data_IF_378178017353
#
_entry.id   IF_378178017353
#
_cell.length_a   1.000
_cell.length_b   1.000
_cell.length_c   1.000
_cell.angle_alpha   90.00
_cell.angle_beta   90.00
_cell.angle_gamma   90.00
#
_symmetry.space_group_name_H-M   'P 1'
#
loop_
_entity.id
_entity.type
_entity.pdbx_description
1 polymer ?
#
# COMPACT_ATOMS: atom_id res chain seq x y z
N UNK A 1 31.46 1.51 -12.32
CA UNK A 1 30.92 0.44 -11.79
C UNK A 1 29.23 1.40 -11.96
N UNK A 2 28.39 0.51 -12.58
CA UNK A 2 27.01 0.90 -12.96
C UNK A 2 26.02 1.21 -11.34
N UNK A 3 26.14 2.27 -10.82
CA UNK A 3 25.22 2.07 -9.44
C UNK A 3 23.73 1.54 -10.25
N UNK A 4 23.20 0.75 -9.30
CA UNK A 4 21.71 0.26 -9.62
C UNK A 4 20.75 1.15 -8.81
N UNK A 5 20.32 1.92 -9.75
CA UNK A 5 18.76 2.57 -8.88
C UNK A 5 17.99 1.67 -9.04
N UNK A 6 17.10 2.20 -8.07
CA UNK A 6 16.39 1.52 -7.55
C UNK A 6 14.88 2.31 -7.97
N UNK A 7 13.64 1.76 -8.69
CA UNK A 7 12.59 2.42 -9.14
C UNK A 7 11.90 1.76 -7.34
N UNK A 8 11.19 3.47 -6.91
CA UNK A 8 10.22 3.09 -5.58
C UNK A 8 9.08 3.62 -6.03
N UNK A 9 8.31 2.72 -5.22
CA UNK A 9 6.40 2.85 -5.05
C UNK A 9 6.09 3.46 -4.01
N UNK A 10 5.36 4.35 -3.44
CA UNK A 10 4.70 5.10 -2.48
C UNK A 10 3.21 4.82 -2.28
N UNK A 11 3.08 3.86 -1.45
CA UNK A 11 1.73 2.88 -1.29
C UNK A 11 0.26 4.12 -0.37
N UNK A 12 -0.26 4.46 -1.29
CA UNK A 12 -1.24 5.29 -0.36
C UNK A 12 -2.45 4.71 -0.07
N UNK A 13 -3.23 4.51 0.91
CA UNK A 13 -4.48 4.42 1.09
C UNK A 13 -5.38 5.45 1.55
N UNK A 14 -6.49 5.40 0.88
CA UNK A 14 -7.39 6.43 1.05
C UNK A 14 -8.19 6.46 2.14
N UNK A 15 -7.81 5.48 2.99
CA UNK A 15 -8.06 5.62 4.54
C UNK A 15 -6.95 6.40 5.51
N UNK A 16 -5.71 6.66 5.24
CA UNK A 16 -4.47 7.21 5.33
C UNK A 16 -4.85 8.77 5.45
N UNK A 17 -5.16 9.19 6.82
CA UNK A 17 -5.20 10.58 7.48
C UNK A 17 -4.29 11.04 7.41
N UNK A 18 -2.79 11.01 7.02
CA UNK A 18 -1.77 11.31 7.23
C UNK A 18 -1.24 12.09 6.08
N UNK A 19 -1.71 11.96 5.14
CA UNK A 19 -1.17 12.45 3.74
C UNK A 19 -1.90 13.92 3.48
N UNK A 20 -0.57 15.02 4.09
CA UNK A 20 -0.59 16.63 3.86
C UNK A 20 0.45 16.76 2.89
N UNK A 21 0.43 17.82 2.71
CA UNK A 21 1.33 18.23 1.42
C UNK A 21 2.31 18.09 2.49
N UNK A 22 3.01 18.45 3.34
CA UNK A 22 3.73 18.46 4.16
C UNK A 22 4.63 16.88 3.90
N UNK A 23 3.20 16.10 4.30
CA UNK A 23 4.10 14.20 4.70
C UNK A 23 4.34 14.14 3.47
N UNK A 24 3.81 14.52 2.21
CA UNK A 24 4.14 14.26 0.74
C UNK A 24 5.63 14.45 0.57
N UNK A 25 6.34 16.12 1.37
CA UNK A 25 7.44 16.03 1.22
C UNK A 25 8.56 15.24 2.20
N UNK A 26 7.83 14.90 3.49
CA UNK A 26 8.76 14.16 4.52
C UNK A 26 8.62 12.83 3.58
N UNK A 27 7.59 11.98 3.02
CA UNK A 27 7.75 10.59 1.96
C UNK A 27 8.76 10.69 0.87
N UNK A 28 8.57 11.72 0.21
CA UNK A 28 10.35 12.42 -0.45
C UNK A 28 11.34 12.32 -0.28
N UNK A 29 11.98 12.87 0.95
CA UNK A 29 12.60 12.92 1.15
C UNK A 29 13.33 11.55 1.88
N UNK A 30 12.35 11.14 3.03
CA UNK A 30 12.45 9.66 3.55
C UNK A 30 13.05 9.14 1.81
N UNK A 31 12.83 8.78 1.08
CA UNK A 31 12.64 7.95 -0.43
C UNK A 31 13.69 8.12 -0.74
N UNK A 32 14.20 9.37 -0.96
CA UNK A 32 15.93 9.97 -1.73
C UNK A 32 16.68 9.48 -0.76
N UNK A 33 16.58 9.81 0.97
CA UNK A 33 17.60 9.19 1.68
C UNK A 33 17.87 7.50 1.92
N UNK A 34 17.07 7.02 1.75
CA UNK A 34 16.92 5.68 2.32
C UNK A 34 17.23 4.96 0.48
N UNK A 35 17.09 4.95 -0.66
CA UNK A 35 17.24 5.05 -1.79
C UNK A 35 18.08 5.72 -2.64
N UNK A 36 18.81 4.68 -3.26
CA UNK A 36 19.32 5.63 -4.54
C UNK A 36 18.02 5.55 -5.75
N UNK A 37 17.19 6.42 -5.65
CA UNK A 37 16.09 6.55 -6.31
C UNK A 37 15.88 7.70 -7.42
N UNK A 38 16.13 7.30 -8.56
CA UNK A 38 16.00 8.00 -10.07
C UNK A 38 14.06 8.46 -10.16
N UNK A 39 13.30 7.20 -9.74
CA UNK A 39 11.67 7.07 -10.57
C UNK A 39 11.05 6.64 -8.98
N UNK A 40 10.16 7.57 -8.57
CA UNK A 40 9.25 7.70 -7.84
C UNK A 40 7.66 7.20 -8.30
N UNK A 41 6.90 6.53 -7.99
CA UNK A 41 5.57 6.40 -8.41
C UNK A 41 4.49 6.53 -6.98
N UNK A 42 3.93 7.53 -7.15
CA UNK A 42 2.42 7.76 -6.33
C UNK A 42 1.74 6.54 -6.66
N UNK A 43 0.93 5.32 -5.84
CA UNK A 43 0.02 4.90 -6.16
C UNK A 43 -0.95 4.76 -5.28
N UNK A 44 -1.90 5.82 -5.25
CA UNK A 44 -3.12 5.63 -4.68
C UNK A 44 -4.26 4.53 -4.98
N UNK A 45 -4.68 3.74 -3.57
CA UNK A 45 -5.56 2.74 -3.70
C UNK A 45 -6.95 2.70 -3.50
N UNK A 46 -7.16 3.87 -4.56
CA UNK A 46 -8.72 4.27 -4.81
C UNK A 46 -9.65 2.82 -4.92
N UNK A 47 -9.58 2.15 -5.98
CA UNK A 47 -10.71 1.06 -6.23
C UNK A 47 -10.64 0.20 -5.31
N UNK A 48 -9.43 -0.37 -3.87
CA UNK A 48 -9.40 -0.84 -3.58
C UNK A 48 -10.29 -0.59 -1.90
N UNK A 49 -10.20 0.93 -1.72
CA UNK A 49 -11.15 1.26 -0.51
C UNK A 49 -12.70 1.13 -1.26
N UNK A 50 -13.04 0.68 -2.17
CA UNK A 50 -14.22 0.60 -2.28
C UNK A 50 -15.09 -0.39 -1.79
N UNK A 51 -14.08 -1.61 -1.59
CA UNK A 51 -13.71 -3.13 -0.13
C UNK A 51 -14.25 -2.58 0.99
N UNK A 52 -13.58 -1.46 1.18
CA UNK A 52 -14.01 -1.11 2.91
C UNK A 52 -14.57 -0.47 2.76
N UNK A 53 -15.24 0.95 1.21
CA UNK A 53 -16.68 1.61 2.33
C UNK A 53 -17.85 0.57 1.97
N UNK A 54 -17.66 -0.49 0.88
CA UNK A 54 -19.19 -1.17 1.20
C UNK A 54 -19.00 -2.14 2.32
N UNK A 55 -18.39 -2.58 2.97
CA UNK A 55 -18.54 -2.63 4.89
C UNK A 55 -19.24 -1.79 5.43
N UNK A 56 -17.85 -0.87 5.72
CA UNK A 56 -18.43 0.63 6.91
C UNK A 56 -19.32 1.51 6.32
N UNK A 57 -20.25 1.33 5.14
CA UNK A 57 -21.37 2.61 4.91
C UNK A 57 -22.15 2.13 4.11
N UNK A 58 -23.19 2.65 4.24
CA UNK A 58 -24.63 2.22 3.48
C UNK A 58 -24.32 2.66 2.37
N UNK A 59 -24.47 2.32 1.44
CA UNK A 59 -25.02 3.29 0.02
C UNK A 59 -24.73 2.00 -1.26
N UNK A 60 -25.65 2.30 -2.27
CA UNK A 60 -25.36 1.75 -3.87
C UNK A 60 -23.88 1.97 -3.96
N UNK A 61 -23.47 0.67 -5.23
CA UNK A 61 -22.39 0.64 -5.71
C UNK A 61 -21.86 1.72 -6.18
N UNK A 62 -22.96 2.69 -7.12
CA UNK A 62 -22.68 4.00 -7.65
C UNK A 62 -22.56 5.19 -6.96
N UNK A 63 -23.05 5.30 -5.62
CA UNK A 63 -22.99 6.32 -5.25
C UNK A 63 -21.26 6.13 -4.14
N UNK A 64 -21.06 4.68 -4.31
CA UNK A 64 -19.50 4.40 -3.22
C UNK A 64 -18.96 4.78 -4.07
N UNK A 65 -18.82 4.10 -5.37
CA UNK A 65 -17.67 4.81 -6.12
C UNK A 65 -17.77 6.16 -6.95
N UNK A 66 -18.38 6.98 -6.48
CA UNK A 66 -18.29 8.15 -7.17
C UNK A 66 -17.91 8.92 -5.34
N UNK A 67 -18.18 8.21 -4.82
CA UNK A 67 -17.48 8.89 -3.14
C UNK A 67 -15.62 8.41 -3.49
N UNK A 68 -15.12 7.43 -3.88
CA UNK A 68 -13.82 6.80 -3.47
C UNK A 68 -12.93 7.53 -4.96
N UNK A 69 -13.94 7.76 -6.02
CA UNK A 69 -13.60 9.04 -6.76
C UNK A 69 -13.17 10.17 -6.26
N UNK A 70 -14.25 11.09 -5.55
CA UNK A 70 -14.05 12.23 -5.11
C UNK A 70 -12.50 12.36 -3.73
N UNK A 71 -12.42 11.43 -3.45
CA UNK A 71 -11.21 10.85 -2.13
C UNK A 71 -10.36 10.84 -3.05
N UNK A 72 -9.96 10.19 -4.19
CA UNK A 72 -8.84 9.75 -4.89
C UNK A 72 -8.37 11.31 -5.48
N UNK A 73 -9.46 12.14 -6.05
CA UNK A 73 -9.03 13.44 -6.65
C UNK A 73 -8.01 14.08 -5.57
N UNK A 74 -8.84 14.42 -4.70
CA UNK A 74 -8.50 14.94 -3.29
C UNK A 74 -7.12 14.24 -2.59
N UNK A 75 -6.73 12.99 -2.92
CA UNK A 75 -5.54 13.11 -2.75
C UNK A 75 -4.51 12.90 -3.65
N UNK A 76 -5.03 13.00 -4.60
CA UNK A 76 -4.17 13.05 -5.73
C UNK A 76 -4.00 14.85 -6.14
N UNK A 77 -4.83 15.81 -5.67
CA UNK A 77 -4.14 17.25 -5.72
C UNK A 77 -3.43 17.12 -4.20
N UNK A 78 -3.79 16.57 -2.95
CA UNK A 78 -2.59 16.88 -2.02
C UNK A 78 -1.54 16.68 -2.45
N UNK A 79 -1.06 15.24 -3.27
CA UNK A 79 0.03 14.91 -3.85
C UNK A 79 0.90 15.90 -4.42
N UNK A 80 0.27 16.69 -5.72
CA UNK A 80 0.49 17.73 -6.28
C UNK A 80 0.91 18.29 -5.31
N UNK A 81 -0.03 19.38 -4.68
CA UNK A 81 0.48 20.29 -3.94
C UNK A 81 2.01 20.37 -3.24
N UNK A 82 2.01 19.00 -2.39
CA UNK A 82 3.24 18.52 -1.87
C UNK A 82 4.40 18.44 -2.59
N UNK A 83 4.63 18.04 -4.07
CA UNK A 83 5.62 18.35 -4.92
C UNK A 83 5.72 18.86 -5.70
N UNK A 84 4.80 20.41 -6.02
CA UNK A 84 5.21 21.57 -6.48
C UNK A 84 6.15 22.27 -5.72
N UNK A 85 6.09 22.03 -3.97
CA UNK A 85 6.76 22.67 -3.15
C UNK A 85 7.76 21.90 -2.65
N UNK A 86 8.17 20.90 -3.03
CA UNK A 86 9.11 19.52 -3.02
C UNK A 86 10.56 19.68 -3.77
N UNK A 87 11.97 20.03 -3.61
CA UNK A 87 13.21 20.66 -4.08
C UNK A 87 14.13 19.91 -4.44
N UNK A 88 13.71 18.46 -4.42
CA UNK A 88 15.01 17.12 -3.85
C UNK A 88 15.23 16.95 -5.48
N UNK A 89 16.21 15.97 -5.31
CA UNK A 89 16.58 15.56 -6.74
C UNK A 89 15.76 13.92 -7.48
N UNK A 90 14.97 13.79 -7.07
CA UNK A 90 14.11 12.52 -8.18
C UNK A 90 13.89 12.84 -9.30
N UNK A 91 14.28 12.48 -10.31
CA UNK A 91 13.94 12.64 -11.33
C UNK A 91 12.65 12.55 -12.12
N UNK A 92 11.93 11.22 -11.69
CA UNK A 92 10.84 11.17 -12.30
C UNK A 92 9.69 10.99 -11.05
N UNK A 93 8.44 11.82 -11.42
CA UNK A 93 7.85 11.22 -10.14
C UNK A 93 6.72 11.43 -11.19
N UNK A 94 5.71 9.98 -10.94
CA UNK A 94 4.22 9.66 -11.15
C UNK A 94 3.08 9.41 -10.64
N UNK A 95 2.07 10.18 -10.87
CA UNK A 95 1.01 9.61 -9.37
C UNK A 95 -0.14 8.92 -10.21
N UNK A 96 -0.20 7.61 -10.12
CA UNK A 96 -1.12 6.75 -10.78
C UNK A 96 -1.82 6.45 -9.69
N UNK A 97 -3.51 5.38 -10.53
CA UNK A 97 -4.23 4.63 -9.20
C UNK A 97 -3.91 3.54 -9.69
N UNK A 98 -5.06 2.38 -8.73
CA UNK A 98 -4.88 1.08 -8.85
C UNK A 98 -4.83 0.48 -10.09
N UNK A 99 -5.96 0.90 -10.63
CA UNK A 99 -6.25 -0.01 -12.06
C UNK A 99 -4.83 0.28 -12.98
N UNK A 100 -4.19 1.05 -13.06
CA UNK A 100 -2.74 0.87 -13.53
C UNK A 100 -1.84 -0.11 -13.66
N UNK A 101 -2.20 -0.55 -12.43
CA UNK A 101 -1.07 -1.69 -12.04
C UNK A 101 -1.62 -3.41 -12.43
N UNK A 102 -2.87 -3.09 -12.85
CA UNK A 102 -3.52 -4.14 -13.16
C UNK A 102 -3.44 -5.02 -14.17
N UNK A 103 -1.82 -5.15 -14.60
CA UNK A 103 -1.23 -6.37 -15.35
C UNK A 103 -1.67 -7.61 -15.81
N UNK A 104 -1.18 -8.41 -16.30
CA UNK A 104 -1.03 -10.13 -16.68
C UNK A 104 -0.43 -10.77 -15.42
N UNK A 105 0.94 -9.52 -15.08
CA UNK A 105 1.84 -10.58 -13.80
C UNK A 105 0.80 -10.27 -12.23
N UNK A 106 0.71 -8.96 -12.48
CA UNK A 106 -0.67 -9.04 -11.32
C UNK A 106 -1.60 -9.66 -11.18
N UNK A 107 -2.09 -10.09 -11.96
CA UNK A 107 -3.27 -10.90 -12.02
C UNK A 107 -3.09 -12.33 -11.80
N UNK A 108 -1.87 -12.81 -12.31
CA UNK A 108 -1.31 -14.34 -12.06
C UNK A 108 -1.02 -14.38 -10.57
N UNK A 109 -0.40 -13.11 -10.20
CA UNK A 109 -0.28 -13.47 -8.44
C UNK A 109 -1.57 -13.47 -7.65
N UNK A 110 -2.32 -12.49 -8.00
CA UNK A 110 -2.99 -12.76 -7.05
C UNK A 110 -4.35 -14.07 -6.93
N UNK A 111 -4.37 -14.55 -8.50
CA UNK A 111 -4.55 -15.72 -8.64
C UNK A 111 -4.29 -16.85 -7.60
N UNK A 112 -2.83 -16.88 -7.86
CA UNK A 112 -2.07 -18.20 -6.97
C UNK A 112 -2.83 -17.45 -5.14
N UNK A 113 -2.33 -16.25 -4.59
CA UNK A 113 -2.59 -15.80 -3.42
C UNK A 113 -4.21 -16.54 -3.25
N UNK A 114 -5.04 -15.81 -3.95
CA UNK A 114 -6.35 -15.88 -3.66
C UNK A 114 -6.38 -17.45 -3.41
N UNK A 115 -6.35 -18.72 -4.72
CA UNK A 115 -5.78 -19.98 -4.54
C UNK A 115 -5.55 -20.50 -3.17
N UNK A 116 -4.45 -20.08 -2.41
CA UNK A 116 -3.98 -20.37 -1.34
C UNK A 116 -5.31 -19.86 -0.52
N UNK A 117 -5.66 -18.57 -0.02
CA UNK A 117 -6.75 -18.65 0.69
C UNK A 117 -7.94 -19.69 0.75
N UNK A 118 -8.21 -19.75 -0.34
CA UNK A 118 -9.14 -20.61 -0.12
C UNK A 118 -8.95 -22.20 0.19
N UNK A 119 -7.42 -22.81 -0.19
CA UNK A 119 -7.12 -24.07 0.37
C UNK A 119 -6.27 -23.90 1.27
N UNK A 120 -5.42 -22.82 1.83
CA UNK A 120 -4.80 -23.51 2.90
C UNK A 120 -5.32 -22.35 4.16
N UNK A 121 -6.25 -23.03 5.50
CA UNK A 121 -7.40 -22.78 6.33
C UNK A 121 -6.30 -21.54 7.36
N UNK A 122 -4.60 -22.26 7.27
CA UNK A 122 -4.20 -21.58 8.17
C UNK A 122 -3.74 -19.37 7.49
N UNK A 123 -3.14 -19.55 6.27
CA UNK A 123 -3.54 -18.45 5.60
C UNK A 123 -4.83 -18.09 5.52
N UNK A 124 -5.95 -18.37 5.62
CA UNK A 124 -7.07 -17.92 5.34
C UNK A 124 -7.53 -17.36 7.03
N UNK A 125 -7.15 -17.92 8.37
CA UNK A 125 -7.60 -17.43 9.56
C UNK A 125 -6.76 -16.49 9.93
N UNK A 126 -5.24 -16.38 9.41
CA UNK A 126 -4.30 -15.26 10.10
C UNK A 126 -4.74 -13.36 8.87
N UNK A 127 -5.56 -14.21 7.55
CA UNK A 127 -6.11 -12.72 7.02
C UNK A 127 -7.28 -12.40 7.27
N UNK A 128 -8.19 -13.41 8.08
CA UNK A 128 -9.36 -13.13 8.80
C UNK A 128 -9.35 -12.31 9.85
N UNK A 129 -8.18 -12.33 10.38
CA UNK A 129 -7.84 -12.03 12.07
C UNK A 129 -7.37 -10.78 12.03
N UNK A 130 -6.86 -10.43 10.98
CA UNK A 130 -6.44 -9.00 10.60
C UNK A 130 -7.75 -8.30 9.99
N UNK A 131 -8.62 -9.06 9.01
CA UNK A 131 -9.59 -8.12 8.67
C UNK A 131 -10.67 -8.07 9.79
N UNK A 132 -10.89 -8.95 10.69
CA UNK A 132 -11.31 -8.83 11.94
C UNK A 132 -11.08 -7.42 13.04
N UNK A 133 -9.69 -7.65 13.20
CA UNK A 133 -8.84 -6.56 14.42
C UNK A 133 -9.19 -5.22 13.22
N UNK A 134 -9.38 -5.41 12.15
CA UNK A 134 -9.49 -4.20 11.37
C UNK A 134 -10.47 -3.28 11.44
N UNK A 135 -12.10 -4.51 11.00
CA UNK A 135 -13.50 -4.14 11.42
C UNK A 135 -13.68 -3.78 13.00
N UNK A 136 -13.14 -4.46 14.03
CA UNK A 136 -13.03 -4.16 15.02
C UNK A 136 -12.92 -2.65 15.79
N UNK A 137 -11.75 -2.25 15.06
CA UNK A 137 -11.11 -1.07 15.01
C UNK A 137 -11.82 0.26 14.84
N UNK A 138 -12.73 -0.10 13.70
CA UNK A 138 -13.53 0.92 13.05
C UNK A 138 -15.18 0.90 14.04
N UNK A 139 -15.37 -0.04 14.23
CA UNK A 139 -16.49 0.27 15.55
C UNK A 139 -17.59 -1.18 14.56
N UNK A 140 -17.07 -1.96 13.36
CA UNK A 140 -17.94 -2.79 13.66
C UNK A 140 -17.96 -4.25 14.09
N UNK A 141 -19.02 -5.11 14.08
CA UNK A 141 -19.19 -6.32 14.95
C UNK A 141 -18.43 -7.51 13.85
N UNK A 142 -18.50 -9.00 14.81
CA UNK A 142 -17.61 -9.79 13.72
C UNK A 142 -18.54 -10.44 12.66
N UNK A 143 -19.16 -9.73 12.33
CA UNK A 143 -19.95 -10.79 11.02
C UNK A 143 -18.95 -11.39 10.05
N UNK A 144 -19.26 -12.54 9.51
CA UNK A 144 -18.13 -13.50 9.08
C UNK A 144 -18.26 -12.97 7.62
N UNK A 145 -19.18 -12.41 6.76
CA UNK A 145 -19.55 -12.47 5.73
C UNK A 145 -18.50 -11.15 5.67
N UNK A 146 -18.61 -10.21 6.46
CA UNK A 146 -18.11 -8.96 6.57
C UNK A 146 -16.49 -8.76 6.68
N UNK A 147 -16.36 -9.95 7.34
CA UNK A 147 -14.83 -10.24 7.19
C UNK A 147 -13.99 -10.87 6.28
N UNK A 148 -14.41 -11.77 6.11
CA UNK A 148 -14.37 -12.54 4.20
C UNK A 148 -14.33 -11.84 3.58
N UNK A 149 -15.61 -10.35 3.54
CA UNK A 149 -15.17 -9.59 2.26
C UNK A 149 -14.19 -8.79 2.30
N UNK A 150 -13.39 -8.10 3.55
CA UNK A 150 -12.49 -7.37 3.64
C UNK A 150 -11.21 -7.93 3.61
N UNK A 151 -11.44 -9.56 3.71
CA UNK A 151 -10.41 -10.38 3.50
C UNK A 151 -9.74 -9.81 1.96
N UNK A 152 -10.17 -10.26 1.45
CA UNK A 152 -10.43 -9.46 -0.09
C UNK A 152 -9.61 -8.04 -0.86
N UNK A 153 -9.59 -7.72 0.37
CA UNK A 153 -8.85 -6.21 0.51
C UNK A 153 -7.24 -6.88 0.72
N UNK A 154 -7.27 -7.63 1.48
CA UNK A 154 -5.47 -7.82 1.35
C UNK A 154 -4.65 -8.46 0.98
N UNK A 155 -5.62 -9.75 0.11
CA UNK A 155 -5.42 -10.38 -0.81
C UNK A 155 -4.95 -9.77 -2.14
N UNK A 156 -5.91 -8.66 -2.32
CA UNK A 156 -6.10 -7.96 -3.39
C UNK A 156 -4.19 -6.88 -3.09
N UNK A 157 -3.77 -6.48 -2.31
CA UNK A 157 -2.56 -6.01 -1.38
C UNK A 157 -1.57 -6.75 -1.72
N UNK A 158 -1.81 -7.70 -1.47
CA UNK A 158 -0.76 -8.59 -1.43
C UNK A 158 0.22 -8.98 -2.40
N UNK A 159 -0.16 -8.94 -3.64
CA UNK A 159 0.51 -9.37 -5.49
C UNK A 159 1.61 -8.19 -5.32
N UNK A 160 1.20 -6.41 -4.45
CA UNK A 160 2.27 -5.16 -4.53
C UNK A 160 2.87 -5.58 -3.34
N UNK A 161 2.79 -5.88 -2.34
CA UNK A 161 3.73 -6.11 -1.14
C UNK A 161 4.71 -7.40 -1.32
N UNK A 162 4.41 -8.26 -2.21
CA UNK A 162 5.42 -9.81 -2.76
C UNK A 162 6.47 -9.39 -3.83
N UNK A 163 5.83 -8.51 -4.87
CA UNK A 163 6.36 -8.39 -6.33
C UNK A 163 6.36 -6.82 -6.63
N UNK A 164 5.96 -6.09 -6.04
CA UNK A 164 6.11 -4.55 -6.08
C UNK A 164 5.30 -4.50 -7.25
N UNK A 165 5.88 -3.18 -7.82
CA UNK A 165 4.46 -3.02 -8.98
C UNK A 165 4.87 -2.55 -10.33
N UNK A 166 3.76 -2.89 -11.81
CA UNK A 166 4.51 -2.92 -12.99
C UNK A 166 3.94 -1.24 -13.48
N UNK A 167 4.89 -0.34 -14.27
CA UNK A 167 3.88 0.80 -14.49
C UNK A 167 5.03 1.30 -15.76
N UNK A 168 4.71 1.53 -16.93
CA UNK A 168 5.52 1.88 -17.94
C UNK A 168 6.75 1.28 -18.65
N UNK A 169 6.45 -0.29 -18.53
CA UNK A 169 7.55 -1.45 -18.41
C UNK A 169 8.67 -0.99 -17.64
N UNK A 170 8.43 -0.61 -16.18
CA UNK A 170 9.40 -0.42 -15.23
C UNK A 170 8.85 -1.50 -14.37
N UNK A 171 9.54 -2.08 -13.39
CA UNK A 171 9.29 -3.19 -12.25
C UNK A 171 9.81 -2.14 -11.03
N UNK A 172 9.50 -1.79 -10.14
CA UNK A 172 9.12 -0.67 -9.15
C UNK A 172 9.20 -1.53 -7.52
N UNK A 173 10.20 -2.44 -7.22
CA UNK A 173 10.38 -3.00 -6.49
C UNK A 173 11.01 -2.84 -4.87
N UNK A 174 10.91 -1.52 -4.66
CA UNK A 174 11.10 -0.93 -3.59
C UNK A 174 9.84 -0.18 -3.06
N UNK A 175 9.17 0.04 -1.87
CA UNK A 175 8.27 0.08 -1.27
C UNK A 175 8.43 1.40 -0.26
N UNK A 176 7.95 2.39 -0.41
CA UNK A 176 7.73 3.13 1.12
C UNK A 176 6.48 2.82 1.66
N UNK A 177 6.05 2.78 2.48
CA UNK A 177 4.53 2.89 3.17
C UNK A 177 4.74 3.80 4.11
N UNK A 178 3.86 4.66 3.80
CA UNK A 178 3.51 6.08 5.30
C UNK A 178 2.50 4.98 5.79
N UNK A 179 2.70 4.84 7.25
CA UNK A 179 1.74 4.16 8.15
C UNK A 179 1.73 4.86 9.53
N UNK A 180 0.86 4.78 10.65
CA UNK A 180 0.83 4.75 11.86
C UNK A 180 0.80 3.38 12.63
N UNK A 181 0.51 2.38 12.39
CA UNK A 181 -0.19 1.37 13.02
C UNK A 181 1.08 -0.05 11.91
N UNK A 182 0.98 -0.75 12.75
CA UNK A 182 1.75 -1.84 12.64
C UNK A 182 1.94 -2.87 11.22
N UNK A 183 2.78 -3.37 11.30
CA UNK A 183 3.11 -3.91 10.33
C UNK A 183 2.68 -5.58 9.88
N UNK A 184 1.17 -5.43 9.75
CA UNK A 184 0.21 -6.81 9.93
C UNK A 184 0.39 -7.18 8.69
N UNK A 185 0.20 -6.49 7.47
CA UNK A 185 0.51 -7.69 6.00
C UNK A 185 1.70 -7.72 5.77
N UNK A 186 2.90 -6.86 6.80
CA UNK A 186 4.40 -7.20 6.15
C UNK A 186 4.19 -8.24 6.50
N UNK A 187 4.05 -8.85 7.88
CA UNK A 187 4.45 -9.68 8.38
C UNK A 187 3.43 -11.11 7.66
N UNK A 188 2.24 -11.05 7.19
CA UNK A 188 1.77 -11.66 6.43
C UNK A 188 2.87 -11.99 5.00
N UNK A 189 3.38 -11.08 4.57
CA UNK A 189 4.24 -11.04 3.41
C UNK A 189 5.37 -11.84 3.59
N UNK A 190 6.06 -11.66 5.16
CA UNK A 190 7.65 -12.56 5.26
C UNK A 190 7.06 -13.81 5.59
N UNK A 191 5.70 -14.04 6.08
CA UNK A 191 4.92 -15.45 6.52
C UNK A 191 5.24 -16.41 4.70
N UNK A 192 4.25 -15.37 3.91
CA UNK A 192 4.57 -16.53 2.50
C UNK A 192 6.17 -16.67 2.13
N UNK A 193 7.15 -15.86 2.28
CA UNK A 193 8.58 -15.63 2.01
C UNK A 193 9.20 -17.19 2.88
N UNK A 194 8.60 -17.45 4.03
CA UNK A 194 9.17 -17.88 4.98
C UNK A 194 8.81 -19.35 4.80
N UNK A 195 7.73 -19.63 3.81
CA UNK A 195 7.53 -20.80 3.86
C UNK A 195 6.40 -21.47 4.31
N UNK A 196 5.67 -20.45 6.05
CA UNK A 196 4.79 -20.90 6.81
C UNK A 196 3.42 -21.42 6.44
N UNK A 197 2.93 -20.97 5.07
CA UNK A 197 1.68 -21.04 4.56
C UNK A 197 1.85 -22.40 3.54
N UNK A 198 3.05 -23.20 2.95
CA UNK A 198 3.05 -24.30 2.07
C UNK A 198 3.67 -23.36 0.36
N UNK A 199 2.78 -24.27 -0.22
CA UNK A 199 2.86 -24.03 -1.75
C UNK A 199 2.49 -22.51 -2.10
N UNK A 200 3.79 -21.62 -1.65
CA UNK A 200 3.86 -20.38 -2.27
C UNK A 200 5.18 -20.57 -2.82
N UNK A 201 5.34 -21.65 -3.83
CA UNK A 201 7.02 -21.53 -4.71
C UNK A 201 7.86 -21.00 -5.73
N UNK A 202 6.06 -20.29 -6.34
CA UNK A 202 6.34 -19.66 -7.72
C UNK A 202 6.01 -18.15 -7.71
N UNK A 203 5.99 -17.47 -5.81
CA UNK A 203 5.71 -16.30 -5.75
C UNK A 203 7.57 -15.84 -5.31
N UNK A 204 7.62 -15.32 -5.84
CA UNK A 204 9.62 -14.55 -6.19
C UNK A 204 8.94 -13.01 -4.79
N UNK A 205 9.49 -13.23 -4.00
CA UNK A 205 9.42 -11.80 -3.12
C UNK A 205 10.54 -11.03 -3.77
N UNK A 206 10.02 -9.84 -4.17
CA UNK A 206 11.01 -8.72 -4.77
C UNK A 206 11.29 -7.34 -4.17
N UNK A 207 9.50 -7.47 -3.42
CA UNK A 207 9.67 -6.08 -2.68
C UNK A 207 10.14 -5.80 -1.65
N UNK A 208 11.12 -4.74 -1.64
CA UNK A 208 11.63 -4.26 -0.51
C UNK A 208 10.81 -3.13 0.12
N UNK A 209 10.05 -3.68 1.43
CA UNK A 209 9.29 -2.52 2.62
C UNK A 209 10.05 -1.64 3.30
N UNK A 210 9.63 -0.50 3.27
CA UNK A 210 10.09 0.51 4.55
C UNK A 210 9.01 1.42 5.00
N UNK A 211 8.53 1.20 6.13
CA UNK A 211 7.54 1.28 6.95
C UNK A 211 8.37 3.17 6.95
N UNK A 212 7.44 4.28 6.95
CA UNK A 212 7.36 6.04 6.94
C UNK A 212 6.39 6.17 8.45
N UNK A 213 6.99 6.21 9.48
CA UNK A 213 5.50 6.22 9.95
C UNK A 213 5.74 7.81 10.37
N UNK A 214 4.53 8.55 10.07
CA UNK A 214 4.02 10.22 10.39
C UNK A 214 2.56 10.15 11.42
N UNK A 215 2.88 11.07 12.07
CA UNK A 215 1.31 11.38 13.20
C UNK A 215 0.71 12.08 11.99
N UNK A 216 -0.75 12.33 12.65
CA UNK A 216 -2.09 12.44 12.18
C UNK A 216 -1.66 13.97 11.28
N UNK A 217 -1.21 14.71 11.68
CA UNK A 217 -0.42 16.39 10.74
C UNK A 217 0.58 15.97 9.62
N UNK A 218 0.88 14.64 9.80
CA UNK A 218 2.04 14.95 8.32
C UNK A 218 3.36 14.69 9.16
N UNK A 219 3.59 14.79 10.03
CA UNK A 219 5.05 15.10 10.75
C UNK A 219 5.85 13.49 10.94
N UNK A 220 6.78 13.17 10.83
CA UNK A 220 7.70 11.86 11.13
C UNK A 220 7.15 11.73 12.45
N UNK A 221 6.99 10.94 12.87
CA UNK A 221 7.73 10.43 14.35
C UNK A 221 8.62 10.08 14.96
N UNK A 222 8.78 10.26 16.11
CA UNK A 222 10.29 9.81 16.84
C UNK A 222 11.04 8.43 16.24
N UNK A 223 10.48 7.55 16.15
CA UNK A 223 10.76 6.36 15.31
C UNK A 223 10.79 6.55 14.30
N UNK A 224 11.09 7.50 13.26
CA UNK A 224 11.04 7.91 11.78
C UNK A 224 12.16 9.16 11.44
N UNK A 225 12.36 8.85 12.12
CA UNK A 225 13.63 10.43 12.25
C UNK A 225 14.55 10.08 11.26
N UNK A 226 14.76 11.09 10.00
CA UNK A 226 15.57 11.02 9.00
C UNK A 226 17.19 11.87 9.45
N UNK A 227 18.19 10.95 9.77
CA UNK A 227 19.21 11.30 10.17
C UNK A 227 19.79 12.52 9.57
N UNK A 228 20.00 13.92 10.40
CA UNK A 228 20.19 15.21 9.88
C UNK A 228 19.33 16.24 9.37
N UNK A 229 17.87 16.02 9.32
CA UNK A 229 16.88 17.17 9.11
C UNK A 229 16.97 17.50 10.58
N UNK A 230 17.34 19.27 10.34
CA UNK A 230 17.42 19.91 11.36
C UNK A 230 15.85 20.58 11.49
N UNK A 231 15.22 20.62 12.87
CA UNK A 231 13.96 21.34 12.70
C UNK A 231 13.71 22.72 13.11
#
# INVERSE_FOLDING_TARGET
MLTSYSNVFVGISLANKTLTPQGVKYILDFAASEFECRRLVFLVADQLNLINLRVFESGSHDTLSKKVYQESETFIECIKVGLASWSGSIEFIDIITWNQILDRGYWNAYMKIFSQFIQNTIFQKDLEDIARKFARGRGKGDDMASVHYLSTYLISELPTLLEGIRYKNKIYSSMVYPTYHGEAMDEIAKGIVAGRYGLFHDIEYKCQIKHLFLSSDGHPTSSSAIPGAKS
#
